data_IF_894189864215
#
_entry.id   IF_894189864215
#
_cell.length_a   1.000
_cell.length_b   1.000
_cell.length_c   1.000
_cell.angle_alpha   90.00
_cell.angle_beta   90.00
_cell.angle_gamma   90.00
#
_symmetry.space_group_name_H-M   'P 1'
#
loop_
_entity.id
_entity.type
_entity.pdbx_description
1 polymer ?
#
# COMPACT_ATOMS: atom_id res chain seq x y z
N UNK A 1 26.53 74.99 -62.14
CA UNK A 1 27.45 75.21 -61.06
C UNK A 1 26.12 75.28 -59.97
N UNK A 2 26.15 74.48 -59.35
CA UNK A 2 25.16 74.51 -58.02
C UNK A 2 24.05 74.01 -57.95
N UNK A 3 24.07 72.87 -57.60
CA UNK A 3 23.60 72.09 -57.11
C UNK A 3 21.77 72.05 -56.39
N UNK A 4 20.96 71.26 -56.86
CA UNK A 4 20.18 71.16 -56.58
C UNK A 4 20.17 70.01 -54.86
N UNK A 5 19.60 70.53 -53.59
CA UNK A 5 19.45 69.68 -52.72
C UNK A 5 17.90 69.22 -52.51
N UNK A 6 18.24 67.72 -53.41
CA UNK A 6 17.01 67.15 -52.99
C UNK A 6 16.78 66.67 -51.29
N UNK A 7 15.44 67.30 -50.51
CA UNK A 7 15.65 66.41 -49.51
C UNK A 7 15.21 65.38 -49.05
N UNK A 8 16.29 64.58 -49.27
CA UNK A 8 16.14 63.22 -49.03
C UNK A 8 14.97 63.00 -48.44
N UNK A 9 13.83 62.00 -48.36
CA UNK A 9 13.28 61.75 -47.44
C UNK A 9 13.77 60.62 -46.68
N UNK A 10 13.81 60.72 -45.63
CA UNK A 10 14.62 59.86 -44.43
C UNK A 10 13.43 58.95 -43.91
N UNK A 11 13.18 58.16 -44.88
CA UNK A 11 12.25 57.15 -44.49
C UNK A 11 12.44 56.71 -42.91
N UNK A 12 11.44 57.58 -42.44
CA UNK A 12 11.21 56.77 -40.75
C UNK A 12 11.13 55.56 -40.82
N UNK A 13 12.03 54.70 -40.63
CA UNK A 13 11.95 53.03 -39.90
C UNK A 13 11.04 53.23 -39.04
N UNK A 14 9.79 53.22 -39.04
CA UNK A 14 8.89 52.67 -38.34
C UNK A 14 10.19 51.94 -37.27
N UNK A 15 9.97 52.25 -36.39
CA UNK A 15 10.46 51.40 -34.87
C UNK A 15 8.80 50.84 -34.41
N UNK A 16 8.93 49.74 -35.28
CA UNK A 16 8.06 48.68 -34.76
C UNK A 16 7.88 48.65 -33.28
N UNK A 17 6.45 49.33 -32.96
CA UNK A 17 6.61 49.53 -31.10
C UNK A 17 6.40 47.99 -31.12
N UNK A 18 7.39 47.58 -30.18
CA UNK A 18 7.84 45.94 -29.43
C UNK A 18 6.84 45.69 -28.38
N UNK A 19 6.37 47.26 -28.09
CA UNK A 19 4.91 47.40 -26.93
C UNK A 19 3.78 47.65 -27.01
N UNK A 20 3.24 47.46 -28.76
CA UNK A 20 1.97 48.03 -28.88
C UNK A 20 1.05 46.21 -28.14
N UNK A 21 1.41 46.29 -26.92
CA UNK A 21 0.63 44.97 -26.70
C UNK A 21 -0.52 44.85 -26.72
N UNK A 22 -0.94 44.83 -27.36
CA UNK A 22 -2.69 44.46 -27.45
C UNK A 22 -2.89 43.15 -26.22
N UNK A 23 -4.18 44.19 -25.76
CA UNK A 23 -5.27 43.37 -25.11
C UNK A 23 -5.02 41.98 -24.53
N UNK A 24 -5.79 41.57 -25.73
CA UNK A 24 -6.22 40.81 -25.87
C UNK A 24 -5.10 39.36 -26.24
N UNK A 25 -4.08 40.00 -26.46
CA UNK A 25 -2.36 38.88 -26.65
C UNK A 25 -2.07 38.93 -24.60
N UNK A 26 -1.90 39.95 -24.16
CA UNK A 26 -1.49 40.07 -22.30
C UNK A 26 -2.87 38.79 -22.05
N UNK A 27 -4.06 39.39 -22.08
CA UNK A 27 -5.23 38.28 -21.49
C UNK A 27 -4.76 36.95 -21.62
N UNK A 28 -4.71 36.77 -23.30
CA UNK A 28 -4.62 35.06 -23.47
C UNK A 28 -3.02 34.59 -22.94
N UNK A 29 -2.17 35.12 -23.05
CA UNK A 29 -0.69 34.63 -22.06
C UNK A 29 -1.25 34.73 -20.95
N UNK A 30 -2.17 35.63 -19.83
CA UNK A 30 -2.03 35.19 -18.34
C UNK A 30 -3.03 34.33 -18.20
N UNK A 31 -4.29 33.84 -19.13
CA UNK A 31 -4.65 33.08 -19.29
C UNK A 31 -4.20 31.67 -19.20
N UNK A 32 -3.07 31.65 -20.00
CA UNK A 32 -2.47 30.68 -20.62
C UNK A 32 -1.71 30.35 -19.40
N UNK A 33 -0.81 31.15 -18.90
CA UNK A 33 -0.32 31.21 -17.94
C UNK A 33 -0.84 30.61 -16.72
N UNK A 34 -2.03 31.23 -16.04
CA UNK A 34 -3.26 30.73 -15.04
C UNK A 34 -3.26 29.11 -15.26
N UNK A 35 -3.63 28.79 -16.66
CA UNK A 35 -4.35 27.45 -16.85
C UNK A 35 -2.87 26.91 -16.85
N UNK A 36 -1.46 26.68 -16.70
CA UNK A 36 -0.45 26.12 -16.83
C UNK A 36 -0.31 25.73 -15.28
N UNK A 37 -0.22 26.59 -14.67
CA UNK A 37 -0.14 27.31 -12.95
C UNK A 37 -1.25 26.22 -12.51
N UNK A 38 -2.22 26.09 -13.08
CA UNK A 38 -3.62 25.26 -12.20
C UNK A 38 -3.43 23.60 -12.98
N UNK A 39 -2.71 23.68 -13.76
CA UNK A 39 -2.29 21.96 -14.30
C UNK A 39 -1.25 21.46 -12.90
N UNK A 40 -0.41 22.57 -13.06
CA UNK A 40 0.74 21.90 -12.27
C UNK A 40 0.21 22.00 -10.65
N UNK A 41 -0.40 22.77 -10.27
CA UNK A 41 -0.65 22.68 -9.24
C UNK A 41 -1.63 21.46 -8.93
N UNK A 42 -2.33 21.23 -9.37
CA UNK A 42 -3.67 19.88 -9.76
C UNK A 42 -2.32 18.48 -9.60
N UNK A 43 -1.24 18.64 -10.43
CA UNK A 43 -0.62 17.63 -10.50
C UNK A 43 0.27 17.19 -9.31
N UNK A 44 0.57 18.41 -8.39
CA UNK A 44 1.12 18.50 -7.12
C UNK A 44 0.43 18.02 -6.15
N UNK A 45 -0.77 18.12 -6.04
CA UNK A 45 -1.86 17.19 -5.24
C UNK A 45 -2.59 16.09 -5.37
N UNK A 46 -2.24 15.59 -6.78
CA UNK A 46 -2.65 14.01 -6.92
C UNK A 46 -1.46 13.61 -6.50
N UNK A 47 -0.15 13.73 -7.02
CA UNK A 47 0.95 12.83 -6.27
C UNK A 47 1.50 13.08 -4.96
N UNK A 48 0.98 14.13 -3.98
CA UNK A 48 0.86 14.01 -2.87
C UNK A 48 -0.46 13.11 -2.37
N UNK A 49 -1.61 13.18 -2.77
CA UNK A 49 -3.38 12.14 -2.41
C UNK A 49 -2.14 10.61 -2.40
N UNK A 50 -1.50 10.81 -3.76
CA UNK A 50 -1.15 8.80 -4.22
C UNK A 50 0.19 8.16 -3.14
N UNK A 51 1.07 9.69 -2.93
CA UNK A 51 1.94 8.87 -1.44
C UNK A 51 1.20 9.08 -0.16
N UNK A 52 0.69 9.23 -0.20
CA UNK A 52 -0.33 9.08 1.39
C UNK A 52 -0.81 7.76 1.15
N UNK A 53 -1.87 7.61 0.29
CA UNK A 53 -2.37 6.53 0.13
C UNK A 53 -1.35 5.14 -0.13
N UNK A 54 -0.11 5.22 -0.26
CA UNK A 54 1.02 4.24 -0.53
C UNK A 54 1.41 4.46 1.25
N UNK A 55 1.62 5.39 1.67
CA UNK A 55 2.21 5.36 3.16
C UNK A 55 1.03 4.61 4.05
N UNK A 56 -0.42 4.46 3.82
CA UNK A 56 -1.31 4.00 4.64
C UNK A 56 -1.22 2.88 4.19
N UNK A 57 -0.90 2.28 2.91
CA UNK A 57 -0.78 0.66 2.29
C UNK A 57 0.25 0.22 3.09
N UNK A 58 1.53 0.76 2.75
CA UNK A 58 2.78 0.36 3.79
C UNK A 58 2.47 -0.14 5.03
N UNK A 59 2.13 1.07 5.77
CA UNK A 59 1.81 0.82 7.29
C UNK A 59 1.04 -0.37 7.86
N UNK A 60 -0.14 -0.43 6.79
CA UNK A 60 -1.18 -1.43 6.93
C UNK A 60 -0.65 -3.37 6.51
N UNK A 61 0.32 -2.92 5.50
CA UNK A 61 0.91 -4.46 4.88
C UNK A 61 2.09 -4.67 5.84
N UNK A 62 2.53 -3.83 6.78
CA UNK A 62 3.71 -3.90 7.53
C UNK A 62 3.24 -4.84 9.24
N UNK A 63 1.85 -3.64 9.42
CA UNK A 63 1.33 -4.20 10.78
C UNK A 63 0.50 -5.14 10.83
N UNK A 64 -0.21 -5.94 9.87
CA UNK A 64 -0.70 -7.10 9.56
C UNK A 64 0.48 -8.43 9.24
N UNK A 65 1.24 -8.02 8.30
CA UNK A 65 2.26 -9.35 8.30
C UNK A 65 3.15 -9.29 10.09
N UNK A 66 3.35 -8.57 10.70
CA UNK A 66 4.02 -8.32 12.07
C UNK A 66 2.57 -9.46 12.66
N UNK A 67 1.30 -9.22 12.82
CA UNK A 67 0.36 -9.85 13.37
C UNK A 67 0.37 -11.36 12.65
N UNK A 68 -0.05 -11.58 11.35
CA UNK A 68 0.65 -12.99 11.03
C UNK A 68 2.15 -13.71 11.01
N UNK A 69 2.63 -13.14 11.39
CA UNK A 69 4.24 -13.61 11.80
C UNK A 69 3.78 -14.07 13.68
N UNK A 70 2.93 -13.33 14.17
CA UNK A 70 3.38 -13.41 15.71
C UNK A 70 2.70 -14.78 15.84
N UNK A 71 1.22 -14.69 15.35
CA UNK A 71 0.11 -15.91 14.95
C UNK A 71 0.57 -16.98 14.49
N UNK A 72 1.84 -16.90 13.76
CA UNK A 72 2.34 -17.84 13.19
C UNK A 72 3.27 -18.88 14.43
N UNK A 73 3.81 -18.04 14.89
CA UNK A 73 4.77 -18.13 16.27
C UNK A 73 3.96 -19.54 16.60
N UNK A 74 2.63 -19.24 17.39
CA UNK A 74 1.63 -19.92 18.10
C UNK A 74 1.60 -21.38 17.27
N UNK A 75 1.19 -20.83 16.46
CA UNK A 75 0.32 -22.44 15.86
C UNK A 75 2.28 -23.37 15.08
N UNK A 76 3.12 -22.59 14.95
CA UNK A 76 4.11 -23.56 14.32
C UNK A 76 4.63 -24.44 16.20
N UNK A 77 4.51 -23.19 16.76
CA UNK A 77 4.99 -23.57 18.44
C UNK A 77 4.02 -25.04 18.80
N UNK A 78 2.41 -24.72 18.44
CA UNK A 78 1.66 -26.08 18.71
C UNK A 78 1.89 -27.14 18.20
N UNK A 79 2.26 -27.30 16.75
CA UNK A 79 2.54 -28.36 15.93
C UNK A 79 3.73 -28.88 16.04
N UNK A 80 5.10 -28.15 16.70
CA UNK A 80 6.14 -28.53 17.15
C UNK A 80 6.03 -29.65 18.34
N UNK A 81 4.86 -29.11 19.48
CA UNK A 81 4.57 -29.54 20.43
C UNK A 81 3.93 -31.29 20.56
N UNK A 82 3.08 -30.95 19.11
CA UNK A 82 2.51 -32.27 18.34
C UNK A 82 3.68 -32.95 17.90
N UNK A 83 3.98 -32.76 17.12
CA UNK A 83 4.78 -33.64 16.21
C UNK A 83 5.92 -34.52 16.99
N UNK A 84 6.87 -33.28 17.71
CA UNK A 84 7.84 -33.94 18.58
C UNK A 84 7.92 -34.10 19.95
N UNK A 85 6.60 -33.84 20.69
CA UNK A 85 6.41 -34.57 21.89
C UNK A 85 6.79 -33.18 23.02
N UNK A 86 7.73 -32.42 22.04
CA UNK A 86 8.06 -30.80 22.99
C UNK A 86 6.52 -30.29 24.00
N UNK A 87 6.59 -30.84 25.33
CA UNK A 87 5.56 -29.97 26.40
C UNK A 87 5.73 -28.67 25.92
N UNK A 88 5.46 -27.66 25.00
CA UNK A 88 5.18 -26.65 25.34
C UNK A 88 3.93 -26.06 26.27
N UNK A 89 4.35 -25.47 27.61
CA UNK A 89 3.53 -25.57 28.38
C UNK A 89 3.31 -24.06 28.12
N UNK A 90 1.61 -23.64 27.61
CA UNK A 90 1.18 -22.73 27.21
C UNK A 90 0.08 -22.40 28.45
N UNK A 91 0.78 -20.84 29.02
CA UNK A 91 0.52 -20.06 30.24
C UNK A 91 -1.50 -19.66 29.83
N UNK A 92 -1.72 -19.12 30.97
CA UNK A 92 -2.58 -18.25 30.13
C UNK A 92 -2.85 -17.22 30.36
N UNK A 93 -1.14 -16.06 30.27
CA UNK A 93 -0.63 -15.09 29.69
C UNK A 93 -0.76 -15.50 28.04
N UNK A 94 -0.52 -16.43 27.41
CA UNK A 94 0.10 -16.94 25.94
C UNK A 94 -1.41 -16.82 25.58
N UNK A 95 -2.64 -17.10 25.94
CA UNK A 95 -3.74 -17.20 25.55
C UNK A 95 -4.66 -15.80 25.17
N UNK A 96 -3.92 -15.41 26.32
CA UNK A 96 -4.66 -13.79 26.28
C UNK A 96 -3.86 -12.73 25.29
N UNK A 97 -2.70 -13.02 24.86
CA UNK A 97 -1.90 -12.60 24.26
C UNK A 97 -2.36 -12.53 22.97
N UNK A 98 -2.27 -14.16 22.54
CA UNK A 98 -3.09 -14.15 21.19
C UNK A 98 -4.47 -14.25 20.60
N UNK A 99 -5.74 -13.51 21.89
CA UNK A 99 -6.75 -12.95 21.51
C UNK A 99 -6.47 -11.65 21.36
N UNK A 100 -5.53 -11.14 22.05
CA UNK A 100 -5.13 -9.46 21.81
C UNK A 100 -4.60 -9.78 20.98
N UNK A 101 -3.58 -10.06 19.84
CA UNK A 101 -3.21 -10.13 18.68
C UNK A 101 -4.32 -10.31 17.38
N UNK A 102 -5.59 -11.78 17.69
CA UNK A 102 -7.11 -11.24 17.19
C UNK A 102 -7.61 -10.16 17.01
N UNK A 103 -7.55 -9.36 18.21
CA UNK A 103 -8.29 -8.53 18.17
C UNK A 103 -7.99 -7.25 18.09
N UNK A 104 -6.40 -7.49 17.62
CA UNK A 104 -5.81 -6.28 17.19
C UNK A 104 -6.07 -6.06 15.55
N UNK A 105 -6.07 -7.51 15.21
CA UNK A 105 -5.84 -7.44 13.83
C UNK A 105 -7.66 -6.99 13.52
N UNK A 106 -8.15 -7.62 13.91
CA UNK A 106 -9.70 -7.27 13.59
C UNK A 106 -10.15 -5.53 13.21
N UNK A 107 -9.20 -4.91 14.79
CA UNK A 107 -9.41 -3.03 14.46
C UNK A 107 -8.49 -2.59 13.94
N UNK A 108 -7.81 -3.23 12.97
CA UNK A 108 -6.21 -2.48 12.28
C UNK A 108 -7.26 -1.46 10.99
N UNK A 109 -6.41 -0.55 10.63
CA UNK A 109 -7.00 0.07 9.73
C UNK A 109 -6.90 0.04 8.48
N UNK A 110 -8.00 0.15 7.79
CA UNK A 110 -7.74 -0.75 6.45
C UNK A 110 -7.91 0.14 5.40
N UNK A 111 -6.77 -0.04 4.53
CA UNK A 111 -6.99 0.93 3.62
C UNK A 111 -7.74 0.24 2.44
N UNK A 112 -9.02 1.72 1.22
CA UNK A 112 -9.63 1.42 0.32
C UNK A 112 -10.12 -0.06 -0.34
N UNK A 113 -8.51 -0.32 -0.36
CA UNK A 113 -8.97 -1.46 -1.66
C UNK A 113 -8.47 -2.82 -0.72
N UNK A 114 -8.06 -2.99 0.41
CA UNK A 114 -7.50 -4.23 1.22
C UNK A 114 -8.62 -4.53 1.95
N UNK A 115 -9.90 -4.25 2.22
CA UNK A 115 -10.97 -5.49 2.61
C UNK A 115 -10.86 -6.64 2.37
N UNK A 116 -10.54 -7.34 1.40
CA UNK A 116 -10.73 -8.47 1.09
C UNK A 116 -9.68 -9.12 1.91
N UNK A 117 -7.86 -8.93 1.86
CA UNK A 117 -6.97 -8.92 2.48
C UNK A 117 -7.22 -8.94 3.87
N UNK A 118 -7.61 -7.83 4.34
CA UNK A 118 -7.84 -7.51 5.91
C UNK A 118 -8.95 -9.36 6.31
N UNK A 119 -9.95 -9.31 5.73
CA UNK A 119 -10.80 -10.58 5.94
C UNK A 119 -10.05 -11.99 5.54
N UNK A 120 -9.07 -12.72 4.77
CA UNK A 120 -8.79 -13.39 4.83
C UNK A 120 -7.51 -13.45 5.79
N UNK A 121 -6.51 -12.66 6.01
CA UNK A 121 -5.50 -12.65 6.57
C UNK A 121 -6.33 -12.64 8.58
N UNK A 122 -7.10 -12.20 9.19
CA UNK A 122 -8.12 -12.24 10.13
C UNK A 122 -8.46 -13.56 10.06
N UNK A 123 -8.97 -14.11 9.23
CA UNK A 123 -9.67 -15.73 8.84
C UNK A 123 -8.48 -16.34 9.69
N UNK A 124 -7.18 -16.16 9.30
CA UNK A 124 -5.81 -16.96 8.99
C UNK A 124 -5.73 -17.11 10.76
N UNK A 125 -5.55 -15.96 11.41
CA UNK A 125 -5.12 -15.51 12.29
C UNK A 125 -6.02 -16.44 13.19
N UNK A 126 -7.22 -15.97 13.38
CA UNK A 126 -8.96 -16.63 13.68
C UNK A 126 -8.51 -18.35 13.52
N UNK A 127 -8.36 -18.72 12.62
CA UNK A 127 -8.17 -20.39 12.61
C UNK A 127 -6.56 -20.54 13.63
N UNK A 128 -5.64 -19.96 13.61
CA UNK A 128 -4.44 -20.16 13.95
C UNK A 128 -4.97 -20.21 15.82
N UNK A 129 -5.90 -18.81 16.42
CA UNK A 129 -6.14 -19.39 17.45
C UNK A 129 -6.73 -19.95 18.25
N UNK A 130 -8.07 -20.52 16.87
CA UNK A 130 -8.52 -22.03 17.38
C UNK A 130 -8.03 -23.23 17.70
N UNK A 131 -6.93 -23.30 16.75
CA UNK A 131 -6.05 -24.42 16.80
C UNK A 131 -5.62 -24.16 18.21
N UNK A 132 -4.94 -23.43 18.35
CA UNK A 132 -4.13 -22.99 19.79
C UNK A 132 -5.17 -23.58 20.69
N UNK A 133 -6.05 -22.82 20.77
CA UNK A 133 -7.24 -22.82 22.05
C UNK A 133 -7.49 -24.37 22.44
N UNK A 134 -7.98 -24.94 20.91
CA UNK A 134 -7.89 -26.33 21.09
C UNK A 134 -7.12 -27.40 21.68
N UNK A 135 -5.80 -27.01 21.19
CA UNK A 135 -4.80 -27.65 22.18
C UNK A 135 -4.37 -27.56 23.64
N UNK A 136 -4.82 -26.01 23.86
CA UNK A 136 -4.79 -25.41 25.44
C UNK A 136 -5.73 -26.39 26.25
N UNK A 137 -7.04 -26.66 25.70
CA UNK A 137 -8.02 -27.46 27.08
C UNK A 137 -7.41 -29.00 26.92
N UNK A 138 -7.00 -29.01 26.16
CA UNK A 138 -6.35 -30.67 26.54
C UNK A 138 -7.42 -31.53 25.63
N UNK A 139 -7.79 -31.10 24.30
CA UNK A 139 -9.06 -31.25 23.41
C UNK A 139 -7.98 -32.70 22.71
N UNK A 140 -8.28 -33.89 23.19
CA UNK A 140 -7.03 -34.94 21.92
C UNK A 140 -7.29 -34.64 21.00
N UNK A 141 -7.26 -34.07 20.15
CA UNK A 141 -6.89 -34.67 18.86
C UNK A 141 -6.13 -34.99 18.40
N UNK A 142 -7.05 -36.07 17.56
CA UNK A 142 -6.85 -37.39 16.40
C UNK A 142 -5.62 -36.83 15.91
N UNK A 143 -4.47 -37.43 14.79
CA UNK A 143 -3.22 -37.19 14.14
C UNK A 143 -3.94 -37.23 13.09
N UNK A 144 -4.90 -36.98 12.62
CA UNK A 144 -5.88 -37.18 11.08
C UNK A 144 -6.18 -35.89 11.30
N UNK A 145 -6.70 -35.29 12.40
CA UNK A 145 -7.95 -34.26 12.80
C UNK A 145 -6.48 -33.10 12.84
N UNK A 146 -5.16 -33.61 13.73
CA UNK A 146 -4.53 -32.35 13.49
C UNK A 146 -3.97 -31.84 12.00
N UNK A 147 -3.25 -33.04 11.38
CA UNK A 147 -3.38 -32.59 9.94
C UNK A 147 -4.50 -32.39 9.43
N UNK A 148 -5.68 -32.51 9.61
CA UNK A 148 -6.45 -32.07 8.81
C UNK A 148 -6.83 -30.34 8.75
N UNK A 149 -6.29 -29.83 10.16
CA UNK A 149 -6.25 -28.66 11.03
C UNK A 149 -4.96 -27.71 9.59
N UNK A 150 -4.06 -28.33 10.12
CA UNK A 150 -3.04 -28.13 9.07
C UNK A 150 -3.08 -27.43 7.78
N UNK A 151 -3.69 -28.85 7.11
CA UNK A 151 -3.85 -28.41 5.98
C UNK A 151 -4.56 -27.22 5.40
N UNK A 152 -5.84 -27.50 6.26
CA UNK A 152 -6.87 -26.26 6.09
C UNK A 152 -6.05 -24.67 6.39
N UNK A 153 -5.44 -24.52 7.34
CA UNK A 153 -4.42 -23.53 7.57
C UNK A 153 -3.17 -23.14 6.86
N UNK A 154 -3.13 -24.26 5.51
CA UNK A 154 -2.44 -24.19 4.60
C UNK A 154 -3.11 -23.47 3.19
N UNK A 155 -4.15 -24.21 2.85
CA UNK A 155 -4.76 -23.84 2.10
C UNK A 155 -5.71 -22.22 2.38
N UNK A 156 -5.52 -21.70 4.02
CA UNK A 156 -5.74 -20.33 4.07
C UNK A 156 -4.63 -19.50 3.78
N UNK A 157 -3.53 -19.88 3.93
CA UNK A 157 -2.80 -18.91 3.72
C UNK A 157 -2.15 -18.74 2.36
N UNK A 158 -2.08 -19.82 1.39
CA UNK A 158 -2.56 -19.65 0.00
C UNK A 158 -3.74 -18.68 -0.58
N UNK A 159 -4.72 -18.78 -0.31
CA UNK A 159 -5.61 -17.85 -0.32
C UNK A 159 -5.56 -16.44 0.04
N UNK A 160 -4.94 -15.95 1.19
CA UNK A 160 -4.89 -14.87 1.99
C UNK A 160 -3.40 -14.25 0.47
N UNK A 161 -2.38 -15.21 0.25
CA UNK A 161 -1.40 -15.17 -0.71
C UNK A 161 -1.96 -14.55 -2.23
N UNK A 162 -3.22 -14.80 -2.62
CA UNK A 162 -3.52 -14.12 -4.12
C UNK A 162 -4.18 -12.95 -3.85
N UNK A 163 -4.49 -13.08 -2.75
CA UNK A 163 -5.67 -11.91 -2.19
C UNK A 163 -4.43 -10.61 -1.77
N UNK A 164 -3.62 -11.09 -1.51
CA UNK A 164 -2.48 -9.98 -0.64
C UNK A 164 -2.02 -9.18 -2.48
N UNK A 165 -1.70 -10.36 -3.35
CA UNK A 165 -1.28 -10.00 -4.49
C UNK A 165 -2.35 -9.26 -5.48
N UNK A 166 -3.41 -9.49 -5.41
CA UNK A 166 -4.67 -9.09 -5.69
C UNK A 166 -5.08 -7.64 -5.62
N UNK A 167 -4.47 -7.24 -4.02
CA UNK A 167 -4.89 -5.98 -3.56
C UNK A 167 -3.60 -5.05 -3.87
N UNK A 168 -2.96 -5.87 -4.09
CA UNK A 168 -1.33 -5.01 -4.64
C UNK A 168 -1.77 -4.50 -6.00
N UNK A 169 -2.33 -5.20 -6.99
CA UNK A 169 -2.90 -4.60 -8.18
C UNK A 169 -3.56 -4.12 -8.11
N UNK A 170 -4.95 -4.17 -7.98
CA UNK A 170 -6.11 -3.20 -7.29
C UNK A 170 -5.81 -1.66 -6.79
N UNK A 171 -4.24 -1.50 -5.92
CA UNK A 171 -4.19 -0.20 -5.48
C UNK A 171 -3.07 0.22 -6.35
N UNK A 172 -2.63 -0.56 -7.27
CA UNK A 172 -1.32 0.04 -8.20
C UNK A 172 0.01 -0.14 -7.75
N UNK A 173 -0.08 -0.52 -6.88
CA UNK A 173 1.64 -0.65 -6.06
C UNK A 173 2.52 -1.42 -6.84
N UNK A 174 3.65 -1.31 -7.41
CA UNK A 174 4.42 -2.40 -7.67
C UNK A 174 4.97 -2.95 -6.39
N UNK A 175 5.36 -4.54 -6.85
CA UNK A 175 5.47 -5.56 -5.97
C UNK A 175 6.54 -6.48 -6.88
N UNK A 176 7.64 -6.91 -6.12
CA UNK A 176 8.35 -7.88 -6.90
C UNK A 176 8.11 -9.00 -5.61
N UNK A 177 8.09 -10.28 -6.44
CA UNK A 177 8.24 -11.88 -5.69
C UNK A 177 9.34 -12.05 -5.92
N UNK A 178 10.43 -12.55 -4.70
CA UNK A 178 11.50 -13.38 -5.16
C UNK A 178 11.35 -14.97 -5.10
N UNK A 179 12.69 -15.42 -5.80
CA UNK A 179 12.29 -17.37 -5.94
C UNK A 179 12.15 -17.80 -4.51
N UNK A 180 12.35 -17.14 -3.93
CA UNK A 180 12.02 -18.04 -2.09
C UNK A 180 10.43 -17.40 -1.59
N UNK A 181 9.70 -17.07 -2.42
CA UNK A 181 8.36 -16.69 -2.21
C UNK A 181 7.71 -15.28 -1.36
N UNK A 182 9.36 -14.51 -1.03
CA UNK A 182 8.82 -12.91 -0.26
C UNK A 182 8.66 -12.17 -1.18
N UNK A 183 7.39 -11.07 -0.76
CA UNK A 183 6.54 -10.56 -1.52
C UNK A 183 7.60 -8.73 -1.05
N UNK A 184 8.20 -7.88 -1.66
CA UNK A 184 8.74 -6.96 -1.33
C UNK A 184 7.72 -5.80 -2.60
N UNK A 185 7.80 -4.59 -1.60
CA UNK A 185 7.22 -3.81 -2.70
C UNK A 185 8.06 -2.57 -2.27
N UNK A 186 8.00 -1.51 -3.29
CA UNK A 186 8.10 -0.10 -2.45
C UNK A 186 7.32 1.35 -2.71
N UNK A 187 7.56 1.85 -1.88
CA UNK A 187 6.92 3.38 -1.68
C UNK A 187 7.42 4.58 -1.80
N UNK A 188 7.19 5.26 -2.28
CA UNK A 188 7.53 6.58 -2.56
C UNK A 188 7.32 7.23 -1.51
N UNK A 189 8.09 7.81 -0.76
CA UNK A 189 8.27 8.86 0.38
C UNK A 189 9.16 10.04 -0.06
N UNK A 190 8.16 11.45 0.85
CA UNK A 190 9.22 12.57 0.60
C UNK A 190 9.38 13.07 1.49
#
# INVERSE_FOLDING_TARGET
MIFRNEPKDIEEIEEESFWDINPGTVTFFLAALTLIVGIITFLSFYDGWKVKNQEEVATYVNEMNQLLIQSKQYSDSVEDSLKNGTATIFTKKDAQEFRTLMDTARKLSIPSKWKEHHEAATGIISARYMFFYHYQQNVRLGEEDIQEKLSELEKLENVEKEVLLSSFEASGISYRESEEGKITFSIKTY
#
